data_IF_616767590987
#
_entry.id   IF_616767590987
#
_cell.length_a   1.000
_cell.length_b   1.000
_cell.length_c   1.000
_cell.angle_alpha   90.00
_cell.angle_beta   90.00
_cell.angle_gamma   90.00
#
_symmetry.space_group_name_H-M   'P 1'
#
loop_
_entity.id
_entity.type
_entity.pdbx_description
1 polymer ?
#
# COMPACT_ATOMS: atom_id res chain seq x y z
N UNK A 1 5.37 3.05 -21.80
CA UNK A 1 4.17 2.44 -20.48
C UNK A 1 5.39 2.06 -18.94
N UNK A 2 5.12 3.05 -17.82
CA UNK A 2 6.02 3.19 -16.55
C UNK A 2 5.58 1.90 -16.25
N UNK A 3 6.89 1.30 -16.02
CA UNK A 3 7.12 -0.22 -15.59
C UNK A 3 7.03 0.18 -13.39
N UNK A 4 5.95 0.29 -13.41
CA UNK A 4 5.84 0.42 -12.32
C UNK A 4 5.98 -1.02 -11.39
N UNK A 5 7.37 -1.45 -10.26
CA UNK A 5 7.52 -2.35 -9.56
C UNK A 5 6.74 -2.30 -8.13
N UNK A 6 5.61 -2.88 -7.94
CA UNK A 6 5.48 -2.48 -6.52
C UNK A 6 6.17 -3.39 -5.18
N UNK A 7 6.40 -2.69 -4.46
CA UNK A 7 6.83 -4.00 -3.28
C UNK A 7 5.92 -3.61 -2.38
N UNK A 8 5.40 -5.18 -1.97
CA UNK A 8 4.08 -5.22 -1.11
C UNK A 8 4.73 -6.41 0.50
N UNK A 9 4.89 -5.37 1.32
CA UNK A 9 5.35 -5.90 2.81
C UNK A 9 4.44 -5.72 3.55
N UNK A 10 4.53 -7.13 4.59
CA UNK A 10 3.79 -6.93 5.68
C UNK A 10 2.05 -7.04 5.61
N UNK A 11 2.06 -8.18 4.76
CA UNK A 11 0.44 -8.54 4.35
C UNK A 11 -0.11 -8.69 5.64
N UNK A 12 -0.67 -8.57 6.06
CA UNK A 12 -1.77 -9.38 6.77
C UNK A 12 -3.22 -9.29 6.81
N UNK A 13 -4.47 -10.21 7.49
CA UNK A 13 -5.40 -10.33 7.21
C UNK A 13 -6.15 -10.05 8.59
N UNK A 14 -6.93 -9.23 8.24
CA UNK A 14 -8.33 -8.72 8.80
C UNK A 14 -8.99 -9.79 9.33
N UNK A 15 -9.55 -10.68 10.14
CA UNK A 15 -10.24 -11.35 10.27
C UNK A 15 -11.78 -10.67 10.42
N UNK A 16 -12.27 -9.96 11.11
CA UNK A 16 -13.03 -9.40 11.77
C UNK A 16 -14.14 -8.39 10.32
N UNK A 17 -12.98 -7.56 9.62
CA UNK A 17 -13.35 -6.84 7.89
C UNK A 17 -13.10 -8.25 7.14
N UNK A 18 -12.42 -9.16 7.38
CA UNK A 18 -12.68 -10.26 5.71
C UNK A 18 -12.12 -9.68 4.97
N UNK A 19 -10.60 -9.18 5.62
CA UNK A 19 -9.51 -8.60 3.66
C UNK A 19 -8.42 -8.88 4.39
N UNK A 20 -7.34 -8.93 3.60
CA UNK A 20 -5.97 -8.88 3.23
C UNK A 20 -5.75 -7.15 3.34
N UNK A 21 -4.63 -6.55 4.03
CA UNK A 21 -3.92 -5.43 4.25
C UNK A 21 -2.71 -5.44 4.39
N UNK A 22 -2.11 -4.02 3.26
CA UNK A 22 -0.73 -4.25 3.39
C UNK A 22 -0.26 -2.78 3.10
N UNK A 23 1.12 -2.33 3.36
CA UNK A 23 1.72 -1.22 2.47
C UNK A 23 1.71 -1.26 1.36
N UNK A 24 1.77 -0.71 0.25
CA UNK A 24 2.20 -1.20 -1.04
C UNK A 24 2.91 -0.05 -1.32
N UNK A 25 4.11 -0.14 -1.48
CA UNK A 25 5.60 0.78 -1.87
C UNK A 25 5.71 0.75 -3.19
N UNK A 26 5.64 2.29 -3.93
CA UNK A 26 6.03 2.32 -5.64
C UNK A 26 7.08 3.18 -5.54
N UNK A 27 7.75 2.68 -6.58
CA UNK A 27 9.33 3.61 -6.86
C UNK A 27 8.29 4.21 -7.83
N UNK A 28 8.31 5.77 -8.02
CA UNK A 28 7.67 6.79 -9.00
C UNK A 28 9.54 7.66 -9.49
N UNK A 29 9.73 8.46 -10.59
CA UNK A 29 10.63 9.36 -11.04
C UNK A 29 10.88 10.12 -9.56
N UNK A 30 9.28 10.68 -9.02
CA UNK A 30 9.65 11.66 -8.11
C UNK A 30 10.08 11.03 -6.57
N UNK A 31 10.10 9.67 -6.51
CA UNK A 31 10.39 8.86 -5.09
C UNK A 31 9.57 7.53 -4.64
N UNK A 32 9.81 7.35 -3.71
CA UNK A 32 9.10 6.40 -2.97
C UNK A 32 7.20 6.86 -2.74
N UNK A 33 6.71 6.10 -3.14
CA UNK A 33 4.85 5.97 -2.72
C UNK A 33 4.57 5.19 -1.36
N UNK A 34 4.18 5.62 -1.02
CA UNK A 34 3.55 4.57 0.16
C UNK A 34 1.98 4.84 0.53
N UNK A 35 1.18 3.32 0.05
CA UNK A 35 -0.20 3.18 -0.33
C UNK A 35 -0.79 2.54 0.76
N UNK A 36 -1.46 2.66 1.92
CA UNK A 36 -2.41 1.44 2.59
C UNK A 36 -3.15 0.85 1.84
N UNK A 37 -3.14 -0.47 1.68
CA UNK A 37 -4.19 -0.85 1.32
C UNK A 37 -4.74 -2.04 1.31
N UNK A 38 -5.69 -2.11 0.72
CA UNK A 38 -7.21 -3.33 1.33
C UNK A 38 -7.65 -4.23 0.45
N UNK A 39 -7.73 -5.17 0.46
CA UNK A 39 -8.09 -6.40 -0.62
C UNK A 39 -9.20 -7.55 0.03
N UNK A 40 -10.67 -7.44 -0.52
CA UNK A 40 -11.64 -7.83 0.77
C UNK A 40 -11.61 -9.31 -0.29
N UNK A 41 -11.28 -10.59 0.81
CA UNK A 41 -11.14 -11.65 0.03
C UNK A 41 -11.05 -13.13 1.22
N UNK A 42 -11.94 -14.14 1.29
CA UNK A 42 -11.61 -15.17 1.97
C UNK A 42 -9.79 -15.12 2.94
N UNK A 43 -9.42 -15.29 3.97
CA UNK A 43 -8.28 -16.14 4.39
C UNK A 43 -7.65 -17.09 3.43
N UNK A 44 -8.29 -18.33 3.20
CA UNK A 44 -7.85 -19.16 2.03
C UNK A 44 -7.22 -18.54 0.81
N UNK A 45 -7.39 -17.57 0.48
CA UNK A 45 -6.93 -17.31 -0.58
C UNK A 45 -5.30 -17.00 -0.85
N UNK A 46 -4.75 -17.54 -1.91
CA UNK A 46 -3.25 -17.49 -2.06
C UNK A 46 -2.48 -16.28 -1.96
N UNK A 47 -1.36 -16.41 -1.60
CA UNK A 47 -0.91 -14.81 -1.12
C UNK A 47 -0.59 -13.81 -2.55
N UNK A 48 -0.06 -15.34 -3.53
CA UNK A 48 -0.17 -14.16 -4.79
C UNK A 48 -1.20 -13.53 -5.82
N UNK A 49 -2.13 -14.01 -4.93
CA UNK A 49 -4.03 -13.58 -5.46
C UNK A 49 -3.79 -12.21 -4.57
N UNK A 50 -3.96 -12.16 -3.27
CA UNK A 50 -3.39 -11.25 -1.95
C UNK A 50 -3.12 -10.51 -2.73
N UNK A 51 -1.64 -10.53 -2.86
CA UNK A 51 -0.83 -9.24 -3.58
C UNK A 51 -1.73 -8.78 -4.66
N UNK A 52 -1.88 -9.27 -5.81
CA UNK A 52 -2.43 -8.49 -7.11
C UNK A 52 -3.28 -8.08 -6.58
N UNK A 53 -4.36 -8.46 -5.41
CA UNK A 53 -5.54 -7.60 -5.28
C UNK A 53 -5.28 -6.27 -4.54
N UNK A 54 -4.25 -6.39 -3.68
CA UNK A 54 -3.41 -5.22 -2.90
C UNK A 54 -2.85 -4.11 -3.91
N UNK A 55 -2.00 -4.79 -4.57
CA UNK A 55 -1.72 -3.75 -6.09
C UNK A 55 -3.08 -2.76 -6.80
N UNK A 56 -3.59 -3.95 -7.42
CA UNK A 56 -4.63 -3.18 -8.06
C UNK A 56 -5.35 -1.88 -6.96
N UNK A 57 -5.65 -2.34 -6.13
CA UNK A 57 -6.27 -1.42 -5.22
C UNK A 57 -5.39 -0.21 -4.78
N UNK A 58 -4.16 -0.35 -4.39
CA UNK A 58 -3.38 0.65 -4.31
C UNK A 58 -3.44 1.82 -5.81
N UNK A 59 -3.04 0.55 -6.74
CA UNK A 59 -2.95 1.76 -8.15
C UNK A 59 -4.53 2.49 -8.45
N UNK A 60 -5.41 1.88 -7.97
CA UNK A 60 -6.64 2.82 -8.25
C UNK A 60 -6.43 4.39 -7.65
N UNK A 61 -5.83 3.96 -6.44
CA UNK A 61 -6.39 4.97 -5.18
C UNK A 61 -4.86 5.88 -6.18
N UNK A 62 -4.16 5.48 -6.64
CA UNK A 62 -2.77 6.55 -7.34
C UNK A 62 -3.60 7.75 -8.18
N UNK A 63 -4.78 6.66 -9.15
CA UNK A 63 -5.08 7.41 -10.11
C UNK A 63 -6.33 8.93 -10.05
N UNK A 64 -6.42 8.18 -8.79
CA UNK A 64 -7.45 9.35 -7.97
C UNK A 64 -6.58 10.60 -6.95
N UNK A 65 -6.69 12.06 -7.20
CA UNK A 65 -6.41 12.67 -6.81
C UNK A 65 -6.35 12.71 -5.29
N UNK A 66 -7.77 13.04 -4.73
CA UNK A 66 -8.31 12.48 -3.28
C UNK A 66 -8.11 11.49 -2.74
N UNK A 67 -7.25 10.56 -3.32
CA UNK A 67 -6.70 9.30 -1.81
C UNK A 67 -5.43 9.50 -1.81
N UNK A 68 -4.81 9.99 -2.38
CA UNK A 68 -2.94 10.55 -1.68
C UNK A 68 -2.74 10.98 -0.80
N UNK A 69 -3.24 11.00 0.12
CA UNK A 69 -2.49 11.43 1.60
C UNK A 69 -2.42 10.18 2.79
N UNK A 70 -1.40 9.39 2.58
CA UNK A 70 -0.57 9.32 3.64
C UNK A 70 0.66 9.77 3.67
N UNK A 71 1.17 11.10 3.89
CA UNK A 71 2.61 11.17 4.41
C UNK A 71 2.99 10.73 6.05
N UNK A 72 3.38 10.40 6.09
CA UNK A 72 4.23 10.12 7.09
C UNK A 72 4.72 11.18 7.25
N UNK A 73 4.37 12.48 8.47
CA UNK A 73 5.56 13.40 8.85
C UNK A 73 6.26 12.93 9.27
N UNK A 74 7.66 13.19 8.19
CA UNK A 74 9.03 12.98 8.98
C UNK A 74 9.00 13.51 10.77
N UNK A 75 8.54 13.43 11.56
CA UNK A 75 8.99 13.34 12.97
C UNK A 75 10.28 13.98 12.57
N UNK A 76 10.52 15.62 12.85
CA UNK A 76 11.65 16.35 12.75
C UNK A 76 11.69 16.02 14.43
N UNK A 77 12.71 15.38 14.61
CA UNK A 77 13.51 15.11 15.88
C UNK A 77 13.80 16.33 16.18
N UNK A 78 13.77 17.18 17.33
CA UNK A 78 14.37 18.39 17.78
C UNK A 78 15.74 17.85 18.09
N UNK A 79 16.51 18.58 17.59
CA UNK A 79 18.24 18.39 17.59
C UNK A 79 18.16 19.30 18.86
N UNK A 80 18.53 18.53 20.32
CA UNK A 80 18.96 19.07 20.79
C UNK A 80 20.76 19.56 21.55
N UNK A 81 20.65 20.87 21.77
CA UNK A 81 22.23 21.41 21.56
C UNK A 81 22.29 21.23 22.99
#
# INVERSE_FOLDING_TARGET
>A
MSTWTPRIDQVRYNATEQCFEALVTVVTPQGLLRVASQYVAPITTEFEEAARGLWMRARLSLGTPEHLQLREAAVEMPSAA
#
